data_IF_425093242799
#
_entry.id   IF_425093242799
#
_cell.length_a   1.000
_cell.length_b   1.000
_cell.length_c   1.000
_cell.angle_alpha   90.00
_cell.angle_beta   90.00
_cell.angle_gamma   90.00
#
_symmetry.space_group_name_H-M   'P 1'
#
loop_
_entity.id
_entity.type
_entity.pdbx_description
1 polymer ?
#
# COMPACT_ATOMS: atom_id res chain seq x y z
N UNK A 1 -29.81 3.97 9.27
CA UNK A 1 -29.39 4.46 10.12
C UNK A 1 -28.33 5.88 9.09
N UNK A 2 -28.96 7.24 9.59
CA UNK A 2 -28.62 8.83 8.85
C UNK A 2 -27.25 8.59 8.90
N UNK A 3 -26.36 8.82 7.85
CA UNK A 3 -24.99 8.93 7.87
C UNK A 3 -24.75 10.29 7.66
N UNK A 4 -24.42 11.28 9.09
CA UNK A 4 -24.08 12.33 9.26
C UNK A 4 -22.75 13.11 9.01
N UNK A 5 -22.10 12.04 8.85
CA UNK A 5 -20.73 12.49 8.53
C UNK A 5 -19.07 11.78 7.84
N UNK A 6 -18.63 12.18 7.74
CA UNK A 6 -16.71 11.22 7.60
C UNK A 6 -15.33 11.88 8.48
N UNK A 7 -15.11 10.83 8.92
CA UNK A 7 -13.65 10.75 9.50
C UNK A 7 -12.78 10.93 8.50
N UNK A 8 -11.79 12.29 8.51
CA UNK A 8 -10.66 12.01 7.64
C UNK A 8 -9.13 12.13 8.45
N UNK A 9 -8.19 10.80 7.86
CA UNK A 9 -7.25 10.57 8.75
C UNK A 9 -6.05 11.46 8.43
N UNK A 10 -4.83 11.75 8.85
CA UNK A 10 -4.04 12.38 8.12
C UNK A 10 -3.10 12.05 9.46
N UNK A 11 -2.03 11.03 9.16
CA UNK A 11 -0.51 11.00 9.58
C UNK A 11 0.44 12.21 9.41
N UNK A 12 1.05 12.92 10.07
CA UNK A 12 1.96 14.03 9.72
C UNK A 12 3.02 13.78 9.93
N UNK A 13 3.89 13.58 9.17
CA UNK A 13 5.21 13.84 9.02
C UNK A 13 6.10 14.73 7.96
N UNK A 14 6.64 15.71 7.61
CA UNK A 14 7.23 15.99 7.20
C UNK A 14 7.06 17.37 6.94
N UNK A 15 6.80 18.26 5.22
CA UNK A 15 6.97 19.71 4.87
C UNK A 15 5.62 20.21 5.38
N UNK A 16 5.37 21.19 5.95
CA UNK A 16 4.70 22.29 6.19
C UNK A 16 4.03 22.19 5.16
N UNK A 17 4.70 22.82 3.91
CA UNK A 17 3.91 23.84 2.29
C UNK A 17 3.01 22.58 1.96
N UNK A 18 3.44 21.12 2.29
CA UNK A 18 2.75 20.25 1.54
C UNK A 18 1.62 19.65 2.67
N UNK A 19 1.72 19.60 3.98
CA UNK A 19 0.80 19.73 4.99
C UNK A 19 -0.35 20.87 5.20
N UNK A 20 -0.19 22.20 4.76
CA UNK A 20 -0.95 23.30 4.38
C UNK A 20 -1.66 22.73 3.57
N UNK A 21 -1.01 22.19 2.00
CA UNK A 21 -2.27 21.93 1.30
C UNK A 21 -3.04 20.84 1.32
N UNK A 22 -2.57 19.81 1.79
CA UNK A 22 -3.52 19.12 2.38
C UNK A 22 -4.60 18.92 3.41
N UNK A 23 -4.11 19.43 4.65
CA UNK A 23 -5.05 20.77 5.45
C UNK A 23 -6.16 21.45 4.88
N UNK A 24 -5.93 22.49 3.92
CA UNK A 24 -6.68 23.64 3.33
C UNK A 24 -7.58 22.44 2.21
N UNK A 25 -7.28 21.17 1.80
CA UNK A 25 -8.07 20.29 0.74
C UNK A 25 -9.67 19.58 1.63
N UNK A 26 -8.99 19.64 3.16
CA UNK A 26 -9.79 18.74 3.98
C UNK A 26 -10.94 20.20 4.22
N UNK A 27 -10.34 21.35 5.24
CA UNK A 27 -11.25 22.09 5.88
C UNK A 27 -12.16 22.72 4.50
N UNK A 28 -11.85 23.00 3.06
CA UNK A 28 -12.37 23.53 2.00
C UNK A 28 -13.43 22.39 1.14
N UNK A 29 -13.82 21.55 1.74
CA UNK A 29 -14.69 20.57 1.32
C UNK A 29 -15.85 20.93 1.54
N UNK A 30 -16.32 20.83 -0.42
CA UNK A 30 -17.49 21.25 -0.51
C UNK A 30 -18.43 20.65 0.40
N UNK A 31 -19.56 21.58 0.99
CA UNK A 31 -20.46 20.71 1.49
C UNK A 31 -21.77 21.88 1.13
N UNK A 32 -22.61 20.39 0.76
CA UNK A 32 -24.34 20.73 -0.06
C UNK A 32 -25.00 21.28 1.05
N UNK A 33 -25.48 22.44 0.57
CA UNK A 33 -26.81 22.91 1.38
C UNK A 33 -28.50 22.99 2.02
N UNK A 34 -28.35 21.72 0.91
CA UNK A 34 -29.73 20.75 0.73
C UNK A 34 -29.27 19.80 1.15
N UNK A 35 -27.84 18.89 1.74
CA UNK A 35 -27.53 17.86 1.93
C UNK A 35 -26.28 17.74 3.00
N UNK A 36 -26.53 19.07 4.04
CA UNK A 36 -24.76 19.05 4.26
C UNK A 36 -24.63 17.84 5.10
N UNK A 37 -23.40 17.64 5.65
CA UNK A 37 -22.83 16.39 6.37
C UNK A 37 -21.34 17.24 7.34
N UNK A 38 -20.80 16.35 8.19
CA UNK A 38 -19.90 17.05 9.17
C UNK A 38 -18.71 16.20 8.72
N UNK A 39 -17.83 16.28 8.52
CA UNK A 39 -16.03 16.50 8.80
C UNK A 39 -15.23 16.34 9.66
N UNK A 40 -14.78 14.90 10.30
CA UNK A 40 -14.08 15.01 11.64
C UNK A 40 -12.40 14.84 11.08
N UNK A 41 -11.51 16.12 10.97
CA UNK A 41 -10.23 15.72 10.77
C UNK A 41 -9.82 15.11 11.57
N UNK A 42 -8.72 14.30 11.71
CA UNK A 42 -8.01 13.27 12.93
C UNK A 42 -6.62 14.04 12.17
N UNK A 43 -5.84 14.91 12.72
CA UNK A 43 -4.27 14.91 12.24
C UNK A 43 -3.19 14.11 13.56
N UNK A 44 -2.49 13.12 13.28
CA UNK A 44 -1.74 12.85 14.05
C UNK A 44 -0.31 13.00 13.76
N UNK A 45 0.04 14.08 15.00
CA UNK A 45 1.60 14.31 14.78
C UNK A 45 2.51 12.68 15.11
N UNK A 46 2.98 12.46 14.34
CA UNK A 46 4.24 11.56 14.42
C UNK A 46 5.49 12.03 14.98
N UNK A 47 5.35 12.57 16.26
CA UNK A 47 6.71 13.04 17.31
C UNK A 47 7.52 13.72 16.10
N UNK A 48 7.26 14.74 15.99
CA UNK A 48 7.75 16.10 14.96
C UNK A 48 8.81 16.61 15.52
N UNK A 49 7.98 16.93 17.17
CA UNK A 49 9.73 18.07 17.76
C UNK A 49 10.53 17.07 18.17
N UNK A 50 10.44 15.38 18.07
CA UNK A 50 11.89 15.10 18.12
C UNK A 50 12.83 15.13 16.95
N UNK A 51 12.27 15.56 15.68
CA UNK A 51 13.19 15.66 14.63
C UNK A 51 14.00 17.21 14.40
N UNK A 52 13.19 17.88 15.27
CA UNK A 52 13.67 19.02 14.87
C UNK A 52 14.64 19.87 15.90
N UNK A 53 15.74 19.57 15.90
CA UNK A 53 16.78 20.03 17.18
C UNK A 53 16.62 21.58 17.35
N UNK A 54 16.15 22.46 17.07
CA UNK A 54 15.86 24.28 16.97
C UNK A 54 14.32 24.34 17.83
N UNK A 55 13.63 23.40 18.05
CA UNK A 55 11.94 23.67 18.77
C UNK A 55 11.08 24.43 17.76
N UNK A 56 11.68 24.62 16.63
CA UNK A 56 10.94 25.17 15.35
C UNK A 56 9.68 24.00 14.88
N UNK A 57 8.96 23.73 15.49
CA UNK A 57 8.20 22.87 14.96
C UNK A 57 7.20 23.26 13.57
N UNK A 58 7.33 23.15 12.60
CA UNK A 58 6.65 23.49 11.36
C UNK A 58 5.06 23.54 11.69
N UNK A 59 4.52 22.74 12.30
CA UNK A 59 3.48 22.22 12.65
C UNK A 59 3.03 23.22 13.90
N UNK A 60 3.28 23.74 14.94
CA UNK A 60 3.07 25.02 15.80
C UNK A 60 1.71 25.50 15.42
N UNK A 61 1.85 25.88 14.15
CA UNK A 61 0.53 26.31 13.88
C UNK A 61 -0.74 25.69 13.63
N UNK A 62 -0.52 24.26 13.23
CA UNK A 62 -1.78 23.66 13.28
C UNK A 62 -1.93 22.51 14.48
N UNK A 63 -0.80 22.47 15.22
CA UNK A 63 -1.07 21.80 16.62
C UNK A 63 -1.38 22.31 17.52
N UNK A 64 -1.78 24.28 17.00
CA UNK A 64 -2.23 24.79 18.34
C UNK A 64 -4.01 24.90 18.83
N UNK A 65 -4.23 25.21 19.59
CA UNK A 65 -5.78 25.26 19.96
C UNK A 65 -6.33 26.82 19.34
N UNK A 66 -5.50 27.34 18.62
CA UNK A 66 -5.88 28.56 17.92
C UNK A 66 -5.96 28.34 16.52
N UNK A 67 -6.02 27.21 15.72
CA UNK A 67 -5.58 26.71 14.79
C UNK A 67 -6.91 25.87 14.76
N UNK A 68 -7.20 25.18 15.64
CA UNK A 68 -8.47 24.32 15.86
C UNK A 68 -9.69 25.36 15.70
N UNK A 69 -9.44 26.63 16.77
CA UNK A 69 -10.27 27.60 16.93
C UNK A 69 -11.15 28.43 15.95
N UNK A 70 -10.09 28.49 14.71
CA UNK A 70 -10.41 29.15 13.43
C UNK A 70 -11.31 28.38 12.44
N UNK A 71 -11.16 26.94 12.21
CA UNK A 71 -11.43 26.06 11.71
C UNK A 71 -12.51 25.16 12.25
N UNK A 72 -12.32 24.95 13.59
CA UNK A 72 -13.92 23.93 13.79
C UNK A 72 -14.81 25.41 13.71
N UNK A 73 -15.93 24.27 13.30
CA UNK A 73 -17.33 24.99 12.94
C UNK A 73 -17.98 24.04 13.36
N UNK A 74 -19.09 24.32 12.70
CA UNK A 74 -20.44 23.25 12.73
C UNK A 74 -20.64 22.02 11.73
N UNK A 75 -19.72 22.45 10.62
CA UNK A 75 -19.45 21.09 9.94
C UNK A 75 -18.09 20.34 10.12
N UNK A 76 -17.35 20.98 10.66
CA UNK A 76 -15.67 20.45 10.89
C UNK A 76 -15.54 20.11 11.84
N UNK A 77 -15.12 19.28 12.78
CA UNK A 77 -14.63 19.22 13.99
C UNK A 77 -12.74 18.67 13.28
N UNK A 78 -12.25 19.34 14.31
CA UNK A 78 -10.75 19.08 13.84
C UNK A 78 -10.30 18.29 15.74
N UNK A 79 -9.91 17.10 15.62
CA UNK A 79 -8.84 16.44 16.94
C UNK A 79 -7.09 16.60 16.48
N UNK A 80 -6.48 16.90 16.97
CA UNK A 80 -4.84 16.76 17.14
C UNK A 80 -4.46 15.70 17.85
N UNK A 81 -4.13 14.99 17.64
CA UNK A 81 -3.14 13.62 18.64
C UNK A 81 -1.53 13.82 18.08
N UNK A 82 -0.88 14.22 19.57
CA UNK A 82 0.58 14.27 19.25
C UNK A 82 0.82 12.76 20.02
N UNK A 83 1.83 11.78 18.97
CA UNK A 83 2.53 11.08 19.50
C UNK A 83 3.91 11.19 20.56
N UNK A 84 3.92 10.54 21.21
CA UNK A 84 5.17 10.56 22.31
C UNK A 84 6.60 10.61 21.95
N UNK A 85 6.33 9.43 20.79
CA UNK A 85 7.51 9.18 20.41
C UNK A 85 7.18 8.73 18.95
N UNK A 86 8.25 8.63 17.84
CA UNK A 86 7.93 8.41 16.13
C UNK A 86 7.32 7.17 16.36
N UNK A 87 5.91 7.19 15.95
CA UNK A 87 5.74 5.34 15.45
C UNK A 87 5.18 4.86 14.04
N UNK A 88 5.79 6.16 13.34
CA UNK A 88 5.39 5.45 12.07
C UNK A 88 4.06 5.45 11.59
N UNK A 89 4.10 5.53 10.04
CA UNK A 89 2.99 5.86 9.13
C UNK A 89 1.77 4.94 9.39
N UNK A 90 2.10 3.85 9.77
CA UNK A 90 0.85 2.47 10.04
C UNK A 90 0.21 2.93 11.13
N UNK A 91 1.34 3.00 12.23
CA UNK A 91 1.10 2.81 13.88
C UNK A 91 -0.12 4.31 13.93
N UNK A 92 0.52 5.50 13.27
CA UNK A 92 -0.35 6.70 13.25
C UNK A 92 -1.49 6.95 12.35
N UNK A 93 -1.78 6.28 11.25
CA UNK A 93 -2.88 5.92 10.70
C UNK A 93 -4.07 5.28 11.86
N UNK A 94 -3.84 3.98 12.45
CA UNK A 94 -4.29 2.93 12.91
C UNK A 94 -4.61 4.12 14.41
N UNK A 95 -3.82 5.19 14.90
CA UNK A 95 -4.20 5.30 16.03
C UNK A 95 -5.45 6.73 15.51
N UNK A 96 -5.25 7.20 14.58
CA UNK A 96 -6.19 8.32 14.13
C UNK A 96 -7.78 7.70 13.76
N UNK A 97 -7.59 6.20 13.12
CA UNK A 97 -8.64 5.73 12.90
C UNK A 97 -9.28 5.74 14.22
N UNK A 98 -8.35 5.12 14.93
CA UNK A 98 -9.83 4.65 16.28
C UNK A 98 -10.06 6.48 16.94
N UNK A 99 -9.39 7.24 16.49
CA UNK A 99 -9.75 8.86 17.08
C UNK A 99 -11.25 9.53 16.44
N UNK A 100 -11.47 9.03 15.36
CA UNK A 100 -12.46 9.35 14.46
C UNK A 100 -13.93 9.23 15.02
N UNK A 101 -14.86 10.49 14.99
CA UNK A 101 -16.13 10.00 15.47
C UNK A 101 -17.43 9.28 14.40
N UNK A 102 -16.98 9.02 13.29
CA UNK A 102 -17.63 8.65 11.93
C UNK A 102 -17.12 7.56 11.86
N UNK A 103 -18.08 6.29 11.74
CA UNK A 103 -17.84 5.43 11.42
C UNK A 103 -17.39 4.99 9.97
N UNK A 104 -17.50 5.88 8.97
CA UNK A 104 -17.01 5.77 7.65
C UNK A 104 -15.48 6.37 7.65
N UNK A 105 -14.50 6.59 7.40
CA UNK A 105 -13.78 7.60 7.13
C UNK A 105 -12.81 7.13 5.37
N UNK A 106 -11.90 7.97 5.70
CA UNK A 106 -10.71 8.54 4.34
C UNK A 106 -9.50 8.36 5.09
N UNK A 107 -8.47 7.91 4.00
CA UNK A 107 -7.07 8.37 4.57
C UNK A 107 -6.46 9.42 3.67
N UNK A 108 -6.06 9.92 4.15
CA UNK A 108 -5.04 11.00 2.99
C UNK A 108 -3.61 11.13 4.18
N UNK A 109 -2.19 11.15 3.22
CA UNK A 109 -1.24 11.50 3.69
C UNK A 109 -0.74 13.00 3.61
N UNK A 110 0.10 13.72 3.81
CA UNK A 110 0.16 14.86 4.89
C UNK A 110 0.35 15.66 3.71
N UNK A 111 1.20 14.86 2.36
CA UNK A 111 1.31 14.97 0.64
C UNK A 111 0.90 14.71 -0.05
N UNK A 112 -0.54 15.01 0.48
CA UNK A 112 -1.39 14.69 -1.21
C UNK A 112 -2.42 15.56 -0.51
N UNK A 113 -3.61 15.75 -1.43
CA UNK A 113 -4.88 16.46 -1.35
C UNK A 113 -5.96 15.43 -1.76
N UNK A 114 -7.18 15.69 -1.24
CA UNK A 114 -8.47 15.49 -1.51
C UNK A 114 -9.17 16.26 -2.08
N UNK A 115 -10.01 15.81 -3.59
CA UNK A 115 -10.88 16.96 -4.05
C UNK A 115 -11.85 17.45 -3.47
N UNK A 116 -11.90 18.50 -4.17
CA UNK A 116 -12.83 19.42 -3.38
C UNK A 116 -14.28 19.56 -3.27
N UNK A 117 -14.56 17.70 -3.82
CA UNK A 117 -16.25 17.31 -3.77
C UNK A 117 -16.06 16.07 -3.28
N UNK A 118 -15.25 15.61 -2.94
CA UNK A 118 -14.23 13.70 -2.22
C UNK A 118 -15.66 12.88 -1.05
N UNK A 119 -15.46 14.28 -0.19
CA UNK A 119 -16.26 14.08 0.80
C UNK A 119 -17.55 13.99 0.53
N UNK A 120 -18.19 15.10 -0.58
CA UNK A 120 -19.58 14.80 -0.23
C UNK A 120 -20.02 13.73 -1.59
N UNK A 121 -18.97 12.94 -2.48
CA UNK A 121 -19.53 11.86 -3.70
C UNK A 121 -19.48 10.48 -2.56
N UNK A 122 -18.40 10.44 -1.48
CA UNK A 122 -18.47 9.50 -0.91
C UNK A 122 -19.69 9.50 -0.14
N UNK A 123 -19.59 10.43 0.51
CA UNK A 123 -21.74 10.48 1.83
C UNK A 123 -22.85 9.92 0.35
N UNK A 124 -22.49 10.59 -0.73
CA UNK A 124 -23.67 10.56 -1.47
C UNK A 124 -24.23 9.01 -1.80
N UNK A 125 -22.77 7.97 -1.97
CA UNK A 125 -22.93 6.59 -2.65
C UNK A 125 -23.25 6.17 -0.74
N UNK A 126 -22.59 6.35 -0.25
CA UNK A 126 -22.96 5.66 1.61
C UNK A 126 -24.58 5.71 1.70
N UNK A 127 -25.07 7.22 2.03
CA UNK A 127 -26.58 7.36 1.92
C UNK A 127 -27.49 6.70 1.46
N UNK A 128 -27.02 6.88 -0.64
CA UNK A 128 -27.62 6.19 -1.37
C UNK A 128 -27.86 4.34 -1.13
N UNK A 129 -26.57 3.67 -0.78
CA UNK A 129 -26.51 2.14 -0.11
C UNK A 129 -27.38 2.18 1.38
N UNK A 130 -27.60 3.10 1.85
CA UNK A 130 -28.36 2.78 3.12
C UNK A 130 -30.04 2.74 3.18
N UNK A 131 -30.24 3.57 1.95
CA UNK A 131 -31.81 3.67 1.32
C UNK A 131 -32.55 2.53 1.16
N UNK A 132 -31.63 1.67 0.22
CA UNK A 132 -31.06 0.14 0.32
C UNK A 132 -31.65 0.08 -1.80
N UNK A 133 -32.43 -0.91 -2.09
CA UNK A 133 -32.25 -1.08 -3.29
C UNK A 133 -33.49 -0.67 -4.39
N UNK A 134 -33.11 0.29 -5.40
CA UNK A 134 -33.85 0.78 -6.30
C UNK A 134 -34.03 0.17 -7.84
N UNK A 135 -35.28 0.08 -7.94
CA UNK A 135 -35.77 -0.46 -9.64
C UNK A 135 -34.90 0.73 -10.69
N UNK A 136 -35.34 -0.02 -11.70
CA UNK A 136 -34.87 0.20 -12.91
C UNK A 136 -35.63 2.16 -13.16
N UNK A 137 -36.19 2.50 -12.55
CA UNK A 137 -37.42 3.80 -12.66
C UNK A 137 -36.59 4.88 -11.15
N UNK A 138 -35.55 4.09 -10.72
CA UNK A 138 -35.26 4.62 -9.16
C UNK A 138 -36.20 4.81 -7.94
N UNK A 139 -37.08 4.24 -7.86
CA UNK A 139 -38.11 3.71 -7.09
C UNK A 139 -37.39 2.69 -6.08
N UNK A 140 -37.53 2.55 -4.50
CA UNK A 140 -36.99 1.60 -3.77
C UNK A 140 -38.24 0.74 -3.90
N UNK A 141 -37.48 -0.36 -3.84
CA UNK A 141 -37.93 -1.79 -3.79
C UNK A 141 -38.25 -2.02 -2.74
N UNK A 142 -37.93 -1.50 -1.31
CA UNK A 142 -37.96 -2.40 -0.24
C UNK A 142 -37.19 -3.34 0.04
N UNK A 143 -36.01 -3.99 -0.72
CA UNK A 143 -34.65 -4.50 -0.42
C UNK A 143 -33.70 -4.07 0.24
N UNK A 144 -33.23 -4.26 1.01
CA UNK A 144 -31.79 -3.50 1.88
C UNK A 144 -30.97 -3.83 1.16
N UNK A 145 -29.88 -3.28 0.94
CA UNK A 145 -28.34 -3.21 0.56
C UNK A 145 -27.66 -3.41 1.53
N UNK A 146 -26.73 -4.44 1.40
CA UNK A 146 -25.36 -4.75 2.36
C UNK A 146 -24.94 -3.65 2.76
N UNK A 147 -24.63 -3.76 3.93
CA UNK A 147 -23.28 -2.80 4.36
C UNK A 147 -22.49 -2.46 3.45
N UNK A 148 -21.66 -1.37 3.18
CA UNK A 148 -20.58 -1.22 2.66
C UNK A 148 -19.50 -1.64 2.75
N UNK A 149 -18.67 -2.02 3.13
CA UNK A 149 -16.90 -2.62 3.79
C UNK A 149 -15.76 -1.44 3.03
N UNK A 150 -16.25 -1.30 1.96
CA UNK A 150 -15.50 -0.12 1.36
C UNK A 150 -16.03 0.53 0.03
N UNK A 151 -15.39 2.16 -0.27
CA UNK A 151 -15.82 2.50 -1.71
C UNK A 151 -14.54 2.44 -2.24
N UNK A 152 -14.42 2.29 -3.19
CA UNK A 152 -13.01 2.68 -4.29
C UNK A 152 -13.16 3.83 -4.77
N UNK A 153 -12.11 5.40 -4.93
CA UNK A 153 -12.36 6.42 -5.35
C UNK A 153 -11.50 6.27 -6.46
N UNK A 154 -11.50 7.33 -6.79
CA UNK A 154 -10.13 7.90 -7.96
C UNK A 154 -8.98 8.38 -8.14
N UNK A 155 -8.23 7.57 -7.61
CA UNK A 155 -6.83 8.52 -7.47
C UNK A 155 -6.21 8.79 -8.48
N UNK A 156 -6.36 10.34 -8.56
CA UNK A 156 -4.68 10.62 -9.64
C UNK A 156 -3.90 10.98 -9.44
N UNK A 157 -3.01 10.50 -10.35
CA UNK A 157 -1.26 10.26 -10.09
C UNK A 157 -0.87 11.55 -10.58
N UNK A 158 -0.40 12.74 -10.34
CA UNK A 158 0.50 13.40 -11.16
C UNK A 158 1.79 12.87 -11.47
N UNK A 159 2.15 11.82 -11.63
CA UNK A 159 3.63 11.43 -11.92
C UNK A 159 3.51 10.41 -13.43
N UNK A 160 2.25 9.51 -13.13
CA UNK A 160 1.74 8.61 -14.18
C UNK A 160 0.97 10.03 -15.18
N UNK A 161 0.60 11.03 -14.90
CA UNK A 161 -0.10 11.90 -15.48
C UNK A 161 -1.89 11.24 -15.54
N UNK A 162 -1.69 10.56 -15.14
CA UNK A 162 -3.65 9.45 -15.82
C UNK A 162 -3.99 9.43 -14.08
N UNK A 163 -5.38 8.74 -14.55
CA UNK A 163 -6.14 7.91 -13.18
C UNK A 163 -5.70 6.95 -13.44
N UNK A 164 -5.44 6.37 -11.79
CA UNK A 164 -5.65 5.04 -11.14
C UNK A 164 -6.72 4.64 -10.10
N UNK A 165 -7.08 3.79 -10.85
CA UNK A 165 -8.49 3.15 -10.38
C UNK A 165 -7.85 2.39 -9.26
N UNK A 166 -8.76 2.39 -8.02
CA UNK A 166 -8.11 1.12 -6.65
C UNK A 166 -9.32 0.47 -6.60
N UNK A 167 -8.78 -0.79 -7.59
CA UNK A 167 -9.44 -1.90 -7.63
C UNK A 167 -9.07 -3.02 -6.50
N UNK A 168 -9.89 -3.92 -5.69
CA UNK A 168 -9.24 -4.71 -5.13
C UNK A 168 -8.81 -5.71 -5.91
N UNK A 169 -7.48 -6.03 -5.15
CA UNK A 169 -6.30 -6.99 -5.46
C UNK A 169 -4.85 -6.28 -6.25
N UNK A 170 -5.38 -5.16 -6.84
CA UNK A 170 -4.92 -4.38 -8.02
C UNK A 170 -3.98 -3.63 -7.45
N UNK A 171 -4.65 -2.70 -6.65
CA UNK A 171 -4.26 -1.64 -5.92
C UNK A 171 -3.34 -1.55 -4.28
N UNK A 172 -2.38 -1.16 -4.04
CA UNK A 172 -1.53 -1.06 -2.55
C UNK A 172 -2.00 0.12 -2.06
N UNK A 173 -2.56 1.08 -2.63
CA UNK A 173 -3.16 2.39 -2.21
C UNK A 173 -3.46 2.50 -1.34
N UNK A 174 -3.82 3.18 0.13
CA UNK A 174 -5.07 3.72 0.76
C UNK A 174 -5.39 4.42 0.43
N UNK A 175 -4.66 5.67 0.23
CA UNK A 175 -5.84 6.73 -0.03
C UNK A 175 -6.64 6.59 -1.48
N UNK A 176 -7.59 7.84 -1.32
CA UNK A 176 -8.43 7.86 -2.40
C UNK A 176 -9.91 6.41 -2.04
N UNK A 177 -9.70 5.85 -0.40
CA UNK A 177 -10.77 4.57 -0.56
C UNK A 177 -11.14 5.54 0.89
N UNK A 178 -13.21 5.10 0.76
CA UNK A 178 -13.45 5.23 1.94
C UNK A 178 -13.75 3.90 2.65
N UNK A 179 -13.43 3.88 4.18
CA UNK A 179 -13.21 2.19 4.37
C UNK A 179 -14.45 2.57 5.84
N UNK A 180 -14.92 1.26 6.11
CA UNK A 180 -15.98 1.39 6.96
C UNK A 180 -15.87 0.29 8.05
N UNK A 181 -15.28 1.72 8.96
CA UNK A 181 -14.83 1.34 10.57
C UNK A 181 -15.30 -0.45 11.21
N UNK A 182 -16.48 -1.04 11.42
CA UNK A 182 -17.18 -1.63 11.70
C UNK A 182 -16.96 -3.06 11.18
N UNK A 183 -16.98 -2.92 9.68
CA UNK A 183 -15.99 -4.23 8.97
C UNK A 183 -14.44 -4.09 9.01
N UNK A 184 -14.01 -3.38 9.42
CA UNK A 184 -12.14 -3.29 9.68
C UNK A 184 -12.27 -3.84 11.42
N UNK A 185 -13.07 -3.82 11.86
CA UNK A 185 -13.12 -4.35 13.70
C UNK A 185 -13.72 -5.68 13.60
N UNK A 186 -14.76 -5.94 12.70
CA UNK A 186 -15.50 -7.23 12.74
C UNK A 186 -14.02 -8.38 12.18
N UNK A 187 -14.02 -7.94 11.31
CA UNK A 187 -12.42 -9.29 10.34
C UNK A 187 -11.35 -8.88 11.44
N UNK A 188 -10.68 -7.89 12.03
CA UNK A 188 -9.75 -7.41 12.47
C UNK A 188 -8.35 -7.06 11.62
N UNK A 189 -9.17 -6.39 10.97
CA UNK A 189 -8.33 -5.60 9.60
C UNK A 189 -7.86 -4.48 10.09
N UNK A 190 -6.35 -4.78 10.70
CA UNK A 190 -5.58 -2.93 11.00
C UNK A 190 -4.19 -2.91 10.46
N UNK A 191 -4.13 -1.99 10.61
CA UNK A 191 -2.28 -1.56 10.01
C UNK A 191 -1.13 -2.39 10.95
N UNK A 192 -0.13 -1.97 10.50
CA UNK A 192 0.86 -2.82 11.60
C UNK A 192 1.32 -1.71 11.97
N UNK A 193 1.98 -2.56 13.59
CA UNK A 193 2.39 -1.54 14.36
C UNK A 193 3.99 -1.56 14.94
N UNK A 194 4.32 -0.81 15.68
CA UNK A 194 6.08 -1.19 16.35
C UNK A 194 6.44 -0.47 15.01
N UNK A 195 7.69 -2.00 14.76
CA UNK A 195 9.25 -1.74 13.52
C UNK A 195 8.31 -2.03 12.35
N UNK A 196 7.19 -2.75 12.30
CA UNK A 196 6.59 -3.02 10.77
C UNK A 196 5.49 -2.07 10.38
N UNK A 197 5.44 -1.05 11.15
CA UNK A 197 4.55 0.10 10.46
C UNK A 197 5.20 1.29 10.00
N UNK A 198 6.54 0.83 10.09
CA UNK A 198 7.88 1.92 9.08
C UNK A 198 7.44 1.90 7.89
N UNK A 199 6.91 1.16 6.90
CA UNK A 199 7.56 1.45 5.26
C UNK A 199 6.42 0.06 4.65
N UNK A 200 5.45 0.41 3.81
CA UNK A 200 5.17 -0.59 3.00
C UNK A 200 3.87 -1.27 3.88
N UNK A 201 3.34 -0.67 4.99
CA UNK A 201 2.01 -0.49 5.59
C UNK A 201 0.78 -0.72 5.13
N UNK A 202 0.73 -0.04 3.71
CA UNK A 202 -0.10 -0.55 3.05
C UNK A 202 -0.74 -1.50 2.42
N UNK A 203 0.54 -2.23 1.79
CA UNK A 203 0.37 -3.75 1.54
C UNK A 203 -0.23 -4.41 2.24
N UNK A 204 0.04 -5.09 3.79
CA UNK A 204 -0.10 -6.07 4.36
C UNK A 204 -1.99 -5.04 4.80
N UNK A 205 -2.08 -4.22 5.05
CA UNK A 205 -3.47 -3.78 5.29
C UNK A 205 -4.52 -3.91 4.16
N UNK A 206 -3.98 -3.61 3.12
CA UNK A 206 -5.03 -3.49 1.71
C UNK A 206 -5.14 -5.39 0.94
N UNK A 207 -3.74 -6.07 1.16
CA UNK A 207 -4.26 -7.43 1.20
C UNK A 207 -4.83 -8.42 1.73
N UNK A 208 -5.35 -7.65 3.39
CA UNK A 208 -6.31 -8.26 4.30
C UNK A 208 -7.44 -8.02 4.12
N UNK A 209 -7.64 -6.72 3.48
CA UNK A 209 -9.04 -6.23 3.05
C UNK A 209 -9.77 -6.95 2.41
N UNK A 210 -8.83 -6.77 0.60
CA UNK A 210 -9.05 -8.21 -0.65
C UNK A 210 -9.43 -9.04 -0.34
N UNK A 211 -8.98 -9.98 0.16
CA UNK A 211 -9.04 -11.07 1.07
C UNK A 211 -9.78 -11.15 1.39
N UNK A 212 -10.24 -10.47 2.78
CA UNK A 212 -11.63 -10.78 3.50
C UNK A 212 -13.24 -10.21 2.53
N UNK A 213 -12.57 -9.30 1.92
CA UNK A 213 -13.95 -8.73 0.65
C UNK A 213 -14.26 -9.81 -0.31
N UNK A 214 -13.68 -10.91 -0.71
CA UNK A 214 -13.67 -12.06 -1.63
C UNK A 214 -14.18 -13.06 -0.70
N UNK A 215 -14.05 -13.41 0.27
CA UNK A 215 -14.53 -14.78 1.09
C UNK A 215 -15.52 -14.21 2.18
N UNK A 216 -16.23 -13.14 2.11
CA UNK A 216 -17.12 -12.71 2.82
C UNK A 216 -18.50 -12.24 1.54
N UNK A 217 -19.73 -12.56 2.48
CA UNK A 217 -20.68 -12.22 1.64
C UNK A 217 -21.61 -10.69 2.77
N UNK A 218 -21.17 -11.00 3.42
CA UNK A 218 -22.35 -9.85 4.06
C UNK A 218 -21.72 -8.12 4.06
N UNK A 219 -20.88 -7.61 3.62
CA UNK A 219 -20.72 -6.70 3.28
C UNK A 219 -20.36 -6.26 1.53
N UNK A 220 -20.55 -5.10 1.49
CA UNK A 220 -20.59 -5.03 -0.48
C UNK A 220 -19.56 -3.92 -0.52
N UNK A 221 -18.75 -4.08 -1.62
CA UNK A 221 -17.84 -3.10 -2.25
C UNK A 221 -17.87 -2.34 -3.28
N UNK A 222 -18.10 -1.23 -3.59
CA UNK A 222 -18.41 -0.26 -4.77
C UNK A 222 -16.99 0.83 -5.10
N UNK A 223 -17.46 1.32 -6.61
CA UNK A 223 -17.16 2.05 -6.54
C UNK A 223 -17.31 3.70 -7.09
N UNK A 224 -16.42 4.83 -7.01
CA UNK A 224 -16.95 5.62 -7.42
C UNK A 224 -17.38 5.66 -8.96
N UNK A 225 -18.45 6.45 -9.36
CA UNK A 225 -18.67 6.22 -11.20
C UNK A 225 -17.49 7.05 -11.67
N UNK A 226 -17.12 7.05 -12.70
CA UNK A 226 -16.22 7.17 -13.64
C UNK A 226 -16.34 7.21 -15.55
N UNK A 227 -16.77 8.55 -15.93
CA UNK A 227 -17.24 8.67 -17.45
C UNK A 227 -16.08 9.44 -17.85
N UNK A 228 -15.37 8.37 -18.91
CA UNK A 228 -14.05 8.78 -19.91
C UNK A 228 -14.07 10.11 -20.75
N UNK A 229 -15.18 10.92 -20.46
CA UNK A 229 -15.08 12.22 -21.19
C UNK A 229 -15.71 13.67 -20.04
N UNK A 230 -15.69 13.20 -18.85
CA UNK A 230 -15.87 14.39 -17.56
C UNK A 230 -14.71 14.23 -17.32
N UNK A 231 -13.98 15.48 -17.13
CA UNK A 231 -13.30 16.68 -16.78
C UNK A 231 -13.29 16.07 -14.94
N UNK A 232 -11.76 15.89 -14.38
CA UNK A 232 -11.48 15.68 -12.88
C UNK A 232 -12.47 15.23 -12.45
N UNK A 233 -11.96 13.49 -12.02
CA UNK A 233 -13.03 13.13 -11.57
C UNK A 233 -12.04 12.72 -10.15
N UNK A 234 -11.49 12.93 -9.84
CA UNK A 234 -10.24 12.04 -8.91
C UNK A 234 -11.53 12.34 -7.74
N UNK A 235 -11.21 11.49 -6.38
CA UNK A 235 -11.41 11.74 -5.45
C UNK A 235 -10.46 11.91 -4.28
N UNK A 236 -9.03 11.75 -4.67
CA UNK A 236 -8.08 12.38 -4.40
C UNK A 236 -6.59 12.80 -5.38
N UNK A 237 -6.03 13.79 -4.98
CA UNK A 237 -4.38 13.47 -5.59
C UNK A 237 -3.15 13.03 -5.08
N UNK A 238 -2.76 12.21 -5.64
CA UNK A 238 -0.82 11.78 -5.33
C UNK A 238 -0.12 13.02 -6.27
N UNK A 239 0.70 13.34 -5.35
CA UNK A 239 2.16 14.26 -5.70
C UNK A 239 3.06 13.87 -5.20
N UNK A 240 4.05 13.39 -6.44
CA UNK A 240 5.07 12.83 -6.94
C UNK A 240 6.59 13.58 -5.35
N UNK A 241 6.82 12.83 -4.33
CA UNK A 241 7.71 14.00 -3.49
C UNK A 241 9.30 13.59 -3.66
N UNK A 242 9.80 14.45 -4.09
CA UNK A 242 11.39 14.07 -4.03
C UNK A 242 11.92 13.63 -2.54
N UNK A 243 11.16 14.79 -1.80
CA UNK A 243 12.04 14.72 -0.50
C UNK A 243 11.29 12.83 0.49
N UNK A 244 10.63 12.75 -0.61
CA UNK A 244 9.99 11.54 0.55
C UNK A 244 11.01 10.30 1.72
N UNK A 245 10.38 10.12 2.79
CA UNK A 245 11.40 8.79 2.92
C UNK A 245 11.80 8.19 2.57
N UNK A 246 11.15 7.26 1.55
CA UNK A 246 11.99 6.27 0.81
C UNK A 246 13.04 6.75 -0.18
N UNK A 247 12.97 8.44 -0.71
CA UNK A 247 13.86 8.81 -1.24
C UNK A 247 15.36 9.10 -0.92
N UNK A 248 14.98 9.43 0.33
CA UNK A 248 15.88 10.16 1.29
C UNK A 248 17.11 9.09 2.09
N UNK A 249 16.20 7.61 2.30
CA UNK A 249 17.10 6.87 2.86
C UNK A 249 17.95 6.08 1.94
N UNK A 250 19.55 6.25 2.19
CA UNK A 250 20.04 5.40 1.09
C UNK A 250 20.38 4.57 1.28
N UNK A 251 19.53 3.31 2.02
CA UNK A 251 19.51 2.18 3.05
C UNK A 251 17.89 1.61 2.18
N UNK A 252 17.23 2.63 2.11
CA UNK A 252 15.52 2.48 1.42
C UNK A 252 14.88 0.82 1.19
N UNK A 253 15.69 0.69 -0.04
CA UNK A 253 15.76 -0.35 -0.62
C UNK A 253 16.08 -2.18 0.49
N UNK A 254 16.94 -1.97 0.61
CA UNK A 254 17.82 -3.09 1.93
C UNK A 254 16.80 -3.52 2.97
N UNK A 255 16.42 -1.90 3.79
CA UNK A 255 15.23 -1.77 4.96
C UNK A 255 13.81 -2.70 4.30
N UNK A 256 13.48 -1.97 3.32
CA UNK A 256 12.02 -2.34 2.89
C UNK A 256 11.80 -3.47 2.55
N UNK A 257 13.07 -4.53 1.78
CA UNK A 257 12.65 -5.96 1.56
C UNK A 257 13.17 -6.44 2.74
N UNK A 258 13.64 -6.43 4.08
CA UNK A 258 13.43 -7.38 5.03
C UNK A 258 11.66 -7.16 5.67
N UNK A 259 11.31 -5.56 5.78
CA UNK A 259 9.83 -5.45 6.35
C UNK A 259 9.12 -5.90 5.25
N UNK A 260 9.33 -6.17 3.97
CA UNK A 260 8.95 -6.47 2.58
C UNK A 260 8.20 -8.20 2.90
N UNK A 261 9.11 -8.78 3.67
CA UNK A 261 9.27 -10.15 3.65
C UNK A 261 8.25 -10.53 5.18
N UNK A 262 9.03 -9.60 6.17
CA UNK A 262 8.14 -9.79 7.13
C UNK A 262 6.34 -9.42 7.19
N UNK A 263 5.83 -8.41 6.37
CA UNK A 263 4.46 -8.14 6.04
C UNK A 263 4.17 -9.27 5.29
N UNK A 264 5.17 -9.88 4.53
CA UNK A 264 4.11 -11.00 4.05
C UNK A 264 3.83 -12.56 4.88
N UNK A 265 4.67 -12.37 6.13
CA UNK A 265 4.42 -13.34 6.93
C UNK A 265 3.00 -13.32 7.59
N UNK A 266 3.24 -11.73 7.92
CA UNK A 266 1.67 -10.82 8.50
C UNK A 266 0.51 -11.41 7.84
N UNK A 267 0.87 -10.94 6.65
CA UNK A 267 -0.36 -12.08 5.77
C UNK A 267 -0.66 -12.92 5.67
N UNK A 268 -0.28 -13.57 5.60
CA UNK A 268 0.16 -15.59 5.58
C UNK A 268 -0.84 -15.49 7.25
N UNK A 269 -0.15 -15.41 8.16
CA UNK A 269 -0.61 -15.08 9.42
C UNK A 269 -2.03 -14.80 9.83
N UNK A 270 -2.26 -13.76 9.31
CA UNK A 270 -3.97 -13.37 9.17
C UNK A 270 -5.00 -14.31 8.16
N UNK A 271 -4.86 -14.97 6.73
CA UNK A 271 -5.10 -15.37 6.38
C UNK A 271 -5.26 -16.97 7.00
N UNK A 272 -4.18 -17.64 7.63
CA UNK A 272 -4.52 -18.67 8.13
C UNK A 272 -5.44 -18.81 9.52
N UNK A 273 -5.42 -17.16 10.35
CA UNK A 273 -6.51 -17.36 11.12
C UNK A 273 -7.95 -17.13 10.86
N UNK A 274 -7.77 -15.79 9.64
CA UNK A 274 -9.02 -15.82 9.36
C UNK A 274 -10.02 -17.08 8.77
N UNK A 275 -8.74 -18.13 7.79
CA UNK A 275 -9.61 -19.37 7.25
C UNK A 275 -9.82 -20.50 8.63
N UNK A 276 -9.28 -20.39 9.75
CA UNK A 276 -9.35 -21.41 10.94
C UNK A 276 -10.42 -20.67 11.37
N UNK A 277 -11.19 -19.38 11.45
CA UNK A 277 -11.90 -18.60 12.08
C UNK A 277 -13.28 -19.17 11.18
N UNK A 278 -13.60 -19.22 10.24
CA UNK A 278 -14.78 -18.77 8.81
C UNK A 278 -14.57 -20.27 8.15
N UNK A 279 -13.84 -21.17 8.77
CA UNK A 279 -14.30 -22.58 8.12
C UNK A 279 -13.36 -22.83 6.35
N UNK A 280 -12.69 -21.62 6.28
CA UNK A 280 -11.97 -22.00 4.64
C UNK A 280 -10.48 -22.75 4.71
N UNK A 281 -10.13 -23.42 5.61
CA UNK A 281 -9.06 -23.80 6.25
C UNK A 281 -8.45 -25.35 4.76
N UNK A 282 -9.63 -25.60 4.18
CA UNK A 282 -8.97 -26.69 2.82
C UNK A 282 -9.36 -26.26 1.77
N UNK A 283 -9.55 -25.05 1.40
CA UNK A 283 -9.81 -24.03 0.25
C UNK A 283 -8.69 -23.14 -0.01
N UNK A 284 -8.09 -24.08 -1.19
CA UNK A 284 -6.65 -23.02 -1.66
C UNK A 284 -7.44 -22.51 -2.94
N UNK A 285 -7.86 -21.12 -2.47
CA UNK A 285 -8.69 -21.03 -3.81
C UNK A 285 -7.74 -20.23 -4.85
N UNK A 286 -8.36 -19.49 -6.16
CA UNK A 286 -7.34 -18.73 -7.06
C UNK A 286 -6.58 -17.30 -6.33
N UNK A 287 -7.51 -16.79 -5.20
CA UNK A 287 -6.63 -15.71 -4.76
C UNK A 287 -5.30 -16.01 -3.87
N UNK A 288 -5.59 -17.47 -2.97
CA UNK A 288 -4.26 -17.38 -2.83
C UNK A 288 -3.28 -18.10 -3.03
N UNK A 289 -3.68 -18.74 -4.28
CA UNK A 289 -2.61 -19.11 -5.52
C UNK A 289 -2.00 -18.48 -5.74
N UNK A 290 -2.81 -17.36 -6.06
CA UNK A 290 -2.70 -15.57 -6.73
C UNK A 290 -1.31 -14.90 -5.96
N UNK A 291 -1.82 -15.23 -4.47
CA UNK A 291 -1.28 -14.17 -3.85
C UNK A 291 0.45 -15.33 -3.42
N UNK A 292 0.05 -16.48 -3.38
CA UNK A 292 1.23 -17.62 -2.57
C UNK A 292 2.20 -17.46 -3.87
N UNK A 293 1.82 -17.04 -5.61
CA UNK A 293 3.00 -16.65 -6.33
C UNK A 293 3.85 -15.81 -6.43
N UNK A 294 2.67 -14.63 -5.91
CA UNK A 294 3.30 -13.12 -5.58
C UNK A 294 4.32 -13.23 -4.80
N UNK A 295 3.89 -13.66 -3.57
CA UNK A 295 5.00 -13.33 -2.23
C UNK A 295 6.16 -14.24 -2.61
N UNK A 296 6.29 -15.41 -3.37
CA UNK A 296 6.93 -16.39 -3.93
C UNK A 296 8.11 -14.86 -4.82
N UNK A 297 7.63 -14.93 -5.99
CA UNK A 297 7.77 -13.67 -6.50
C UNK A 297 9.01 -12.07 -6.28
N UNK A 298 7.89 -11.66 -4.93
CA UNK A 298 8.44 -10.80 -4.10
C UNK A 298 9.96 -11.41 -3.38
N UNK A 299 9.46 -12.42 -2.37
CA UNK A 299 11.46 -13.26 -1.40
C UNK A 299 12.31 -13.02 -2.60
N UNK A 300 11.86 -13.51 -3.85
CA UNK A 300 12.86 -13.62 -5.17
C UNK A 300 13.79 -12.10 -5.21
N UNK A 301 12.95 -11.43 -5.31
CA UNK A 301 13.06 -9.47 -6.04
C UNK A 301 13.88 -9.19 -4.61
N UNK A 302 13.73 -9.58 -3.34
CA UNK A 302 13.98 -8.99 -2.37
C UNK A 302 15.47 -8.84 -2.24
N UNK A 303 15.68 -10.47 -2.23
CA UNK A 303 16.81 -11.23 -1.84
C UNK A 303 17.67 -10.49 -3.03
N UNK A 304 17.26 -10.56 -4.63
CA UNK A 304 18.35 -10.36 -5.10
C UNK A 304 18.83 -8.64 -5.41
N UNK A 305 17.69 -8.06 -5.00
CA UNK A 305 18.04 -6.39 -4.99
C UNK A 305 18.80 -6.09 -4.15
N UNK A 306 18.52 -6.51 -2.84
CA UNK A 306 19.97 -6.80 -1.77
C UNK A 306 20.87 -6.99 -1.73
N UNK A 307 20.98 -8.06 -2.60
CA UNK A 307 22.58 -8.77 -2.89
C UNK A 307 23.33 -7.76 -3.89
N UNK A 308 22.69 -7.23 -4.77
CA UNK A 308 22.87 -6.13 -5.77
C UNK A 308 23.29 -4.61 -5.25
N UNK A 309 22.47 -4.39 -4.36
CA UNK A 309 22.70 -3.25 -3.74
C UNK A 309 24.25 -3.28 -2.65
N UNK A 310 24.16 -4.49 -2.38
CA UNK A 310 25.82 -4.94 -1.66
C UNK A 310 26.75 -4.91 -2.40
N UNK A 311 26.94 -5.31 -3.77
CA UNK A 311 27.44 -4.85 -4.67
C UNK A 311 27.88 -4.15 -5.57
N UNK A 312 27.20 -3.33 -5.75
CA UNK A 312 27.10 -2.28 -6.68
C UNK A 312 27.71 -1.10 -6.35
N UNK A 313 27.54 -0.72 -4.90
CA UNK A 313 27.58 0.63 -4.50
C UNK A 313 29.17 0.18 -3.52
N UNK A 314 29.48 1.50 -2.85
CA UNK A 314 30.94 1.72 -1.67
C UNK A 314 29.87 1.26 -0.53
N UNK A 315 28.38 1.27 -0.06
CA UNK A 315 27.62 0.60 0.63
C UNK A 315 27.78 -0.49 1.62
N UNK A 316 27.95 -0.61 2.55
CA UNK A 316 28.32 -1.81 3.42
C UNK A 316 26.89 -2.04 3.54
N UNK A 317 26.05 -3.12 3.75
CA UNK A 317 24.43 -2.98 4.30
C UNK A 317 24.78 -3.44 6.15
N UNK A 318 23.38 -3.22 6.10
CA UNK A 318 23.73 -3.58 7.85
C UNK A 318 23.51 -5.23 7.79
N UNK A 319 24.77 -5.74 9.26
CA UNK A 319 24.57 -7.12 9.69
C UNK A 319 22.94 -7.84 9.65
N UNK A 320 22.39 -6.76 10.57
CA UNK A 320 20.97 -6.79 10.91
C UNK A 320 19.93 -6.94 9.98
N UNK A 321 20.11 -6.52 8.86
CA UNK A 321 19.13 -6.22 7.77
C UNK A 321 19.21 -7.39 6.80
N UNK A 322 20.23 -8.11 6.72
CA UNK A 322 20.71 -9.21 6.00
C UNK A 322 20.00 -10.11 7.02
N UNK A 323 20.17 -10.53 7.90
CA UNK A 323 19.32 -11.67 8.72
C UNK A 323 17.65 -11.70 8.67
N UNK A 324 17.34 -10.12 8.79
CA UNK A 324 16.31 -10.11 8.95
C UNK A 324 15.22 -10.33 7.41
N UNK A 325 15.97 -9.97 6.48
CA UNK A 325 15.84 -10.65 5.36
C UNK A 325 15.40 -11.86 4.61
N UNK A 326 16.90 -12.64 4.98
CA UNK A 326 17.16 -14.00 5.22
C UNK A 326 16.10 -14.72 5.67
N UNK A 327 15.72 -14.58 6.86
CA UNK A 327 15.46 -15.09 7.97
C UNK A 327 13.50 -15.52 7.75
N UNK A 328 13.34 -14.21 7.16
CA UNK A 328 11.62 -13.96 6.54
C UNK A 328 11.57 -14.70 5.43
N UNK A 329 12.40 -14.79 4.27
CA UNK A 329 12.23 -15.52 3.47
C UNK A 329 12.16 -17.07 4.04
N UNK A 330 13.08 -17.55 4.33
CA UNK A 330 12.99 -18.97 5.14
C UNK A 330 12.15 -19.19 5.64
N UNK A 331 10.90 -18.33 6.51
CA UNK A 331 10.12 -18.51 7.19
C UNK A 331 8.88 -18.47 5.92
N UNK A 332 8.85 -17.91 4.99
CA UNK A 332 7.98 -18.01 4.02
C UNK A 332 8.28 -19.12 3.34
N UNK A 333 9.42 -18.96 2.66
CA UNK A 333 9.65 -20.77 1.94
C UNK A 333 8.67 -22.07 2.96
N UNK A 334 9.18 -22.31 4.04
CA UNK A 334 8.29 -23.02 4.89
C UNK A 334 6.73 -23.03 4.90
N UNK A 335 6.55 -22.23 4.83
CA UNK A 335 5.25 -21.49 4.97
C UNK A 335 4.39 -21.77 3.58
N UNK A 336 5.04 -21.22 2.13
CA UNK A 336 4.58 -21.90 0.35
C UNK A 336 4.27 -23.35 0.86
N UNK A 337 4.73 -24.06 1.49
CA UNK A 337 5.25 -25.69 1.08
C UNK A 337 6.02 -26.41 0.28
N UNK A 338 7.21 -25.30 -0.26
CA UNK A 338 7.90 -25.66 -1.33
C UNK A 338 7.08 -25.44 -2.55
N UNK A 339 5.81 -25.77 -2.55
CA UNK A 339 5.10 -25.80 -3.86
C UNK A 339 5.53 -24.90 -5.27
N UNK A 340 5.24 -23.39 -4.42
CA UNK A 340 5.43 -22.13 -5.20
C UNK A 340 6.64 -21.67 -5.59
N UNK A 341 7.37 -21.97 -4.43
CA UNK A 341 9.23 -21.84 -4.10
C UNK A 341 9.68 -22.42 -5.42
N UNK A 342 9.33 -23.80 -5.40
CA UNK A 342 10.67 -24.44 -6.33
C UNK A 342 9.81 -24.78 -7.61
N UNK A 343 8.56 -24.35 -8.00
CA UNK A 343 7.66 -24.24 -9.18
C UNK A 343 7.82 -22.78 -9.97
N UNK A 344 8.73 -21.80 -9.35
CA UNK A 344 9.22 -20.52 -10.04
C UNK A 344 9.88 -21.45 -10.83
N UNK A 345 9.35 -21.26 -11.90
CA UNK A 345 10.34 -21.69 -13.46
C UNK A 345 10.52 -20.34 -13.84
N UNK A 346 11.48 -20.63 -14.97
CA UNK A 346 11.92 -19.42 -15.77
C UNK A 346 11.03 -18.75 -16.63
N UNK A 347 9.90 -19.29 -17.00
CA UNK A 347 8.50 -18.35 -17.35
C UNK A 347 8.02 -17.09 -16.47
N UNK A 348 7.83 -17.49 -14.72
CA UNK A 348 7.04 -16.50 -13.82
C UNK A 348 8.53 -15.59 -14.23
N UNK A 349 9.84 -15.46 -14.08
CA UNK A 349 10.53 -14.70 -13.60
C UNK A 349 10.58 -13.83 -14.92
N UNK A 350 10.70 -14.94 -16.11
CA UNK A 350 10.81 -14.44 -17.71
C UNK A 350 9.55 -12.62 -18.01
N UNK A 351 8.43 -13.51 -17.49
CA UNK A 351 7.52 -12.40 -16.97
C UNK A 351 7.09 -11.13 -16.32
N UNK A 352 7.90 -11.37 -14.82
CA UNK A 352 8.05 -10.50 -13.90
C UNK A 352 9.67 -9.12 -14.32
N UNK A 353 10.63 -10.15 -14.86
CA UNK A 353 11.31 -9.13 -15.54
C UNK A 353 11.16 -8.42 -16.74
N UNK A 354 9.74 -8.74 -17.60
CA UNK A 354 9.27 -8.38 -18.34
C UNK A 354 8.18 -6.81 -18.50
N UNK A 355 7.25 -7.53 -16.79
CA UNK A 355 6.82 -5.68 -16.32
C UNK A 355 7.57 -5.46 -15.75
N UNK A 356 9.01 -5.73 -14.97
CA UNK A 356 9.78 -4.47 -14.29
C UNK A 356 10.52 -4.11 -15.65
N UNK A 357 11.13 -4.71 -16.53
CA UNK A 357 11.22 -3.58 -17.91
C UNK A 357 10.37 -2.70 -18.77
N UNK A 358 8.62 -2.89 -18.78
CA UNK A 358 8.17 -1.92 -18.90
C UNK A 358 7.57 -0.37 -17.87
N UNK A 359 8.06 -0.92 -16.64
CA UNK A 359 8.02 -0.09 -15.23
C UNK A 359 8.71 0.53 -14.83
N UNK A 360 9.93 -0.05 -15.11
CA UNK A 360 11.61 0.48 -14.49
C UNK A 360 12.27 1.05 -15.97
N UNK A 361 12.96 2.02 -15.40
CA UNK A 361 14.95 2.58 -16.13
C UNK A 361 15.41 1.31 -16.64
N UNK A 362 15.66 1.48 -18.12
CA UNK A 362 16.46 0.25 -18.61
C UNK A 362 17.60 -0.38 -17.94
N UNK A 363 17.88 0.55 -16.93
CA UNK A 363 19.25 -0.32 -16.37
C UNK A 363 18.97 -1.41 -15.24
N UNK A 364 18.11 -1.80 -15.00
CA UNK A 364 17.47 -2.97 -14.44
C UNK A 364 17.61 -3.84 -15.07
N UNK A 365 17.55 -3.89 -16.44
CA UNK A 365 17.31 -5.60 -16.95
C UNK A 365 18.20 -6.29 -17.35
N UNK A 366 19.68 -6.06 -17.62
CA UNK A 366 20.47 -6.30 -18.47
C UNK A 366 21.68 -7.14 -17.78
N UNK A 367 21.67 -6.48 -16.54
CA UNK A 367 22.73 -7.23 -15.77
C UNK A 367 22.54 -8.17 -14.57
N UNK A 368 20.89 -8.09 -13.98
CA UNK A 368 20.30 -8.81 -13.69
C UNK A 368 20.09 -10.73 -14.34
N UNK A 369 20.09 -10.99 -15.59
CA UNK A 369 19.99 -12.25 -16.46
C UNK A 369 21.24 -13.40 -15.51
N UNK A 370 22.29 -13.01 -15.57
CA UNK A 370 23.54 -13.57 -15.23
C UNK A 370 23.39 -14.10 -13.53
N UNK A 371 23.12 -12.58 -12.82
CA UNK A 371 23.26 -12.99 -10.92
C UNK A 371 21.85 -14.00 -11.32
N UNK A 372 20.72 -13.94 -11.52
CA UNK A 372 19.90 -13.83 -11.30
C UNK A 372 19.67 -15.61 -11.92
N UNK A 373 20.56 -16.36 -12.74
CA UNK A 373 20.57 -17.88 -13.09
C UNK A 373 21.10 -18.62 -11.79
N UNK A 374 22.75 -17.73 -11.35
CA UNK A 374 23.17 -18.25 -10.43
C UNK A 374 22.28 -18.07 -8.78
N UNK A 375 21.57 -17.20 -9.12
CA UNK A 375 20.83 -16.99 -7.68
C UNK A 375 19.60 -18.23 -8.12
N UNK A 376 18.95 -18.50 -8.64
CA UNK A 376 18.09 -19.91 -8.78
C UNK A 376 18.92 -21.16 -8.36
N UNK A 377 19.85 -21.20 -8.96
CA UNK A 377 20.95 -22.68 -8.51
C UNK A 377 21.46 -22.64 -6.95
N UNK A 378 21.95 -21.68 -6.57
CA UNK A 378 22.54 -21.34 -5.07
C UNK A 378 20.92 -20.54 -4.36
N UNK A 379 19.88 -20.70 -4.41
CA UNK A 379 18.82 -19.68 -3.84
C UNK A 379 18.80 -20.65 -2.32
N UNK A 380 18.41 -22.21 -2.52
CA UNK A 380 18.71 -22.57 -0.93
C UNK A 380 20.12 -22.52 -0.25
N UNK A 381 21.22 -22.25 -0.65
CA UNK A 381 22.68 -22.02 -0.12
C UNK A 381 22.30 -20.67 0.43
N UNK A 382 22.00 -19.81 -0.30
CA UNK A 382 22.03 -18.27 0.14
C UNK A 382 21.50 -17.92 1.02
N UNK A 383 19.82 -18.90 2.00
CA UNK A 383 19.43 -18.71 3.01
C UNK A 383 20.16 -19.46 4.24
N UNK A 384 20.80 -19.89 4.31
CA UNK A 384 21.87 -20.22 5.15
C UNK A 384 23.04 -19.93 5.46
N UNK A 385 23.35 -18.39 4.58
CA UNK A 385 24.84 -17.97 4.39
C UNK A 385 24.84 -16.79 5.80
N UNK A 386 25.62 -16.97 6.26
CA UNK A 386 26.40 -15.59 7.39
C UNK A 386 26.13 -14.57 6.45
N UNK A 387 26.24 -12.96 7.35
CA UNK A 387 26.27 -11.93 7.12
C UNK A 387 28.01 -12.07 6.06
N UNK A 388 29.12 -12.54 6.30
CA UNK A 388 30.37 -12.90 6.11
C UNK A 388 30.37 -13.13 4.64
N UNK A 389 29.71 -14.59 4.34
CA UNK A 389 29.45 -15.15 3.50
C UNK A 389 28.67 -14.91 2.50
N UNK A 390 27.43 -13.99 2.62
CA UNK A 390 27.04 -13.39 1.78
C UNK A 390 27.63 -12.32 1.08
N UNK A 391 28.39 -11.69 2.16
CA UNK A 391 29.00 -10.33 1.45
C UNK A 391 30.47 -11.19 0.65
N UNK A 392 30.75 -12.59 0.90
CA UNK A 392 31.41 -13.01 0.21
C UNK A 392 31.09 -13.16 -1.59
N UNK A 393 30.00 -13.80 -1.41
CA UNK A 393 29.20 -14.17 -2.02
C UNK A 393 29.13 -12.96 -3.28
N UNK A 394 28.45 -12.04 -3.13
CA UNK A 394 28.59 -10.56 -3.67
C UNK A 394 30.01 -10.45 -4.41
N UNK A 395 30.89 -10.62 -3.58
CA UNK A 395 32.14 -10.20 -4.43
C UNK A 395 32.76 -10.92 -5.08
N UNK A 396 31.99 -12.15 -5.72
CA UNK A 396 31.96 -12.75 -6.40
C UNK A 396 31.09 -12.77 -7.77
N UNK A 397 29.64 -12.23 -7.50
CA UNK A 397 28.96 -11.81 -8.37
C UNK A 397 29.60 -10.95 -9.20
N UNK A 398 29.74 -11.16 -10.86
CA UNK A 398 30.14 -10.11 -11.61
C UNK A 398 28.93 -9.98 -12.70
N UNK A 399 28.88 -8.65 -12.03
CA UNK A 399 27.39 -7.87 -12.52
C UNK A 399 27.82 -6.62 -13.91
N UNK A 400 28.82 -7.34 -14.85
CA UNK A 400 29.29 -6.79 -15.50
C UNK A 400 29.11 -6.99 -17.10
N UNK A 401 28.64 -6.62 -18.12
CA UNK A 401 28.16 -7.37 -19.48
C UNK A 401 28.42 -8.23 -20.07
N UNK A 402 29.33 -9.12 -19.54
CA UNK A 402 29.90 -10.78 -20.16
C UNK A 402 28.51 -11.51 -20.10
N UNK A 403 27.67 -11.68 -18.84
CA UNK A 403 26.29 -12.30 -19.06
C UNK A 403 25.23 -11.52 -20.10
N UNK A 404 25.12 -10.14 -20.69
CA UNK A 404 24.62 -10.23 -22.30
C UNK A 404 24.61 -11.21 -22.96
N UNK A 405 26.02 -11.74 -23.63
CA UNK A 405 25.84 -12.34 -24.79
C UNK A 405 25.14 -13.75 -24.36
N UNK A 406 25.25 -14.23 -23.14
CA UNK A 406 25.13 -15.72 -22.73
C UNK A 406 23.66 -15.65 -22.68
N UNK A 407 22.83 -14.56 -22.19
CA UNK A 407 21.61 -14.46 -22.12
C UNK A 407 20.22 -13.98 -23.15
N UNK A 408 21.35 -13.09 -23.97
CA UNK A 408 20.57 -12.95 -25.23
C UNK A 408 19.94 -13.73 -26.43
N UNK A 409 19.83 -15.04 -26.61
CA UNK A 409 19.03 -15.84 -27.06
C UNK A 409 17.87 -16.22 -26.15
N UNK A 410 17.86 -16.11 -24.78
CA UNK A 410 16.65 -15.88 -23.89
C UNK A 410 15.79 -15.50 -23.65
N UNK A 411 15.91 -13.87 -23.74
CA UNK A 411 15.89 -12.67 -24.33
C UNK A 411 15.06 -12.66 -25.48
N UNK A 412 15.32 -13.20 -26.59
CA UNK A 412 14.90 -12.99 -28.27
C UNK A 412 13.83 -14.34 -27.75
N UNK A 413 13.90 -15.23 -27.24
CA UNK A 413 12.90 -16.64 -27.02
C UNK A 413 12.00 -16.35 -26.79
N UNK A 414 12.08 -15.29 -25.43
CA UNK A 414 11.06 -14.98 -24.93
C UNK A 414 10.20 -13.85 -25.41
N UNK A 415 10.92 -12.98 -26.30
CA UNK A 415 9.97 -11.78 -27.33
C UNK A 415 9.60 -12.73 -28.23
N UNK A 416 10.04 -13.86 -28.76
CA UNK A 416 9.15 -14.12 -29.80
C UNK A 416 8.10 -14.90 -29.29
N UNK A 417 8.25 -15.13 -28.07
CA UNK A 417 6.90 -16.57 -27.80
C UNK A 417 5.64 -15.29 -27.24
N UNK A 418 6.19 -13.90 -26.80
CA UNK A 418 4.92 -12.92 -26.78
C UNK A 418 4.72 -11.97 -27.40
N UNK A 419 5.74 -11.74 -28.53
CA UNK A 419 5.37 -11.01 -29.58
C UNK A 419 4.01 -11.55 -30.73
N UNK A 420 4.00 -13.03 -30.71
CA UNK A 420 2.54 -13.49 -31.45
C UNK A 420 1.76 -13.68 -30.23
N UNK A 421 1.49 -13.29 -29.40
CA UNK A 421 0.00 -12.98 -28.50
C UNK A 421 -0.33 -11.81 -28.60
N UNK A 422 0.10 -10.63 -29.21
CA UNK A 422 0.00 -9.09 -29.29
C UNK A 422 -0.22 -8.19 -30.58
N UNK A 423 0.03 -9.15 -31.92
CA UNK A 423 -0.06 -9.21 -33.01
C UNK A 423 -1.26 -9.24 -33.88
N UNK A 424 -2.50 -8.60 -33.68
CA UNK A 424 -3.32 -8.06 -34.55
C UNK A 424 -4.66 -7.11 -33.87
#
# INVERSE_FOLDING_TARGET
MEIKGITVVSPMWGDRTKTDRMVASVIHQFISKNNPFNIHLVLVDDYIEGRLENGDSYYNCYLTDEFKKTYDNEHIKITIIKNEEHKYQGESREIGFKAGDYKHFLLIDCDDMLAPNACDRYLHILRDAAEGVKDENGNLTGEQRKPLACIHGLLYSFDTKGYEHNIPGHSIWVQSRCYNRDFLEEYDIHFPTGTNSRQGEDYPFIRKLDYVIQHQDKYEVVKVPYEENRDCQATAFWFPNEDSLSRQDPHYAQHLSGWTMASSNSILDFFDNFNKKYGFEDQEDEFMKHEYLNMSIYAFYNLLDFLKETTATDYEPLEEDWYALRDNVAKLKERLKNKYWDEIVYSDIEDMLYQVRHYSDVRFTESWIGTFYDFINNKQKILTMSYKEMKSYCKNLEFDGAGHEIHAPYVKAWEKRHRKEGGE
#
